data_IF_962089999858
#
_entry.id   IF_962089999858
#
_cell.length_a   1.000
_cell.length_b   1.000
_cell.length_c   1.000
_cell.angle_alpha   90.00
_cell.angle_beta   90.00
_cell.angle_gamma   90.00
#
_symmetry.space_group_name_H-M   'P 1'
#
loop_
_entity.id
_entity.type
_entity.pdbx_description
1 polymer ?
#
# COMPACT_ATOMS: atom_id res chain seq x y z
N UNK A 1 -5.17 9.86 -14.97
CA UNK A 1 -4.10 8.69 -13.64
C UNK A 1 -3.67 9.55 -12.52
N UNK A 2 -4.19 9.12 -11.12
CA UNK A 2 -4.15 9.70 -9.78
C UNK A 2 -2.90 10.07 -9.89
N UNK A 3 -2.68 11.26 -9.30
CA UNK A 3 -0.79 11.69 -9.13
C UNK A 3 -0.60 10.50 -7.80
N UNK A 4 -1.36 10.75 -6.77
CA UNK A 4 -0.69 9.58 -5.82
C UNK A 4 -0.48 7.98 -5.70
N UNK A 5 -0.83 7.99 -7.25
CA UNK A 5 -0.68 6.17 -7.65
C UNK A 5 0.54 6.44 -8.33
N UNK A 6 1.83 5.25 -7.61
CA UNK A 6 3.14 5.61 -8.21
C UNK A 6 3.73 4.47 -8.41
N UNK A 7 4.06 4.14 -9.96
CA UNK A 7 4.40 2.95 -10.63
C UNK A 7 5.82 3.26 -10.68
N UNK A 8 6.63 1.83 -10.88
CA UNK A 8 5.55 0.38 -11.13
C UNK A 8 4.80 -0.30 -10.15
N UNK A 9 3.54 -0.97 -9.92
CA UNK A 9 3.28 -1.91 -8.55
C UNK A 9 3.32 -3.01 -8.80
N UNK A 10 3.76 -3.71 -8.03
CA UNK A 10 3.47 -5.11 -8.12
C UNK A 10 2.83 -5.83 -7.03
N UNK A 11 1.95 -6.63 -8.06
CA UNK A 11 0.58 -7.40 -7.36
C UNK A 11 1.29 -9.05 -7.69
N UNK A 12 1.92 -9.80 -6.66
CA UNK A 12 1.91 -10.91 -6.86
C UNK A 12 0.49 -11.26 -7.57
N UNK A 13 0.61 -12.95 -8.04
CA UNK A 13 -0.43 -13.53 -8.71
C UNK A 13 -1.82 -14.29 -7.57
N UNK A 14 -1.15 -14.42 -6.43
CA UNK A 14 -1.65 -14.86 -5.33
C UNK A 14 -2.94 -13.80 -4.77
N UNK A 15 -2.67 -12.16 -4.92
CA UNK A 15 -3.14 -11.09 -4.54
C UNK A 15 -3.71 -10.27 -5.75
N UNK A 16 -4.02 -10.97 -6.43
CA UNK A 16 -4.71 -10.62 -8.14
C UNK A 16 -6.04 -10.24 -6.91
N UNK A 17 -7.29 -10.66 -6.58
CA UNK A 17 -8.20 -10.35 -6.44
C UNK A 17 -8.24 -9.56 -4.73
N UNK A 18 -7.21 -8.85 -4.54
CA UNK A 18 -7.05 -8.02 -2.94
C UNK A 18 -7.10 -6.84 -2.85
N UNK A 19 -7.33 -5.83 -2.49
CA UNK A 19 -7.27 -4.26 -2.61
C UNK A 19 -5.94 -4.03 -2.47
N UNK A 20 -5.11 -3.32 -3.20
CA UNK A 20 -3.85 -3.14 -2.62
C UNK A 20 -3.75 -1.39 -2.64
N UNK A 21 -3.14 -1.02 -1.05
CA UNK A 21 -3.33 -0.30 -0.62
C UNK A 21 -1.96 0.37 -0.41
N UNK A 22 -1.20 0.96 -0.93
CA UNK A 22 0.21 1.69 -1.30
C UNK A 22 0.24 2.36 0.24
N UNK A 23 0.90 2.08 0.81
CA UNK A 23 1.31 2.32 2.07
C UNK A 23 2.16 3.36 2.11
N UNK A 24 3.54 2.87 1.43
CA UNK A 24 4.78 3.10 0.96
C UNK A 24 5.19 3.57 -0.63
N UNK A 25 5.96 4.18 -0.48
CA UNK A 25 6.59 3.67 -2.41
C UNK A 25 7.90 3.59 -2.05
N UNK A 26 8.25 2.83 -2.97
CA UNK A 26 9.69 1.97 -3.11
C UNK A 26 9.88 1.16 -1.80
N UNK A 27 10.92 1.04 -1.20
CA UNK A 27 11.60 0.34 -0.48
C UNK A 27 13.06 0.70 0.58
N UNK A 28 12.23 0.36 2.07
CA UNK A 28 13.48 1.11 2.87
C UNK A 28 14.38 0.37 3.16
N UNK A 29 14.72 -0.38 2.82
CA UNK A 29 15.76 -1.24 2.43
C UNK A 29 16.59 -1.20 1.54
N UNK A 30 16.28 -1.52 0.10
CA UNK A 30 16.25 -1.58 -1.20
C UNK A 30 17.93 -2.25 -1.13
N UNK A 31 18.71 -2.94 -0.74
CA UNK A 31 19.88 -3.14 -0.77
C UNK A 31 19.72 -4.72 -1.26
N UNK A 32 18.56 -5.51 -1.33
CA UNK A 32 18.58 -6.91 -1.65
C UNK A 32 19.01 -7.04 -3.30
N UNK A 33 19.81 -8.16 -3.66
CA UNK A 33 20.33 -8.13 -4.45
C UNK A 33 19.18 -9.20 -5.29
N UNK A 34 18.48 -9.85 -5.09
CA UNK A 34 17.00 -10.20 -6.10
C UNK A 34 16.15 -9.39 -6.38
N UNK A 35 16.02 -8.07 -5.13
CA UNK A 35 14.91 -7.55 -6.01
C UNK A 35 15.28 -6.44 -6.63
N UNK A 36 14.85 -6.40 -7.63
CA UNK A 36 14.78 -5.30 -8.86
C UNK A 36 13.29 -4.53 -9.13
N UNK A 37 12.30 -4.75 -8.10
CA UNK A 37 11.22 -4.34 -8.54
C UNK A 37 11.10 -2.29 -7.77
N UNK A 38 11.92 -2.43 -6.92
CA UNK A 38 11.83 -1.13 -6.23
C UNK A 38 13.31 -0.12 -6.35
N UNK A 39 13.85 -0.74 -7.39
CA UNK A 39 15.77 0.02 -7.85
C UNK A 39 15.24 1.21 -7.51
N UNK A 40 14.70 1.23 -8.96
CA UNK A 40 14.43 2.83 -9.69
C UNK A 40 13.47 4.01 -8.69
N UNK A 41 12.67 3.66 -6.94
CA UNK A 41 11.64 3.86 -6.58
C UNK A 41 12.14 5.00 -5.13
N UNK A 42 12.26 5.99 -5.00
CA UNK A 42 12.72 6.27 -3.79
C UNK A 42 11.89 5.62 -2.66
N UNK A 43 12.40 5.51 -1.39
CA UNK A 43 11.21 5.38 -0.80
C UNK A 43 10.87 6.97 0.27
N UNK A 44 9.26 6.33 0.28
CA UNK A 44 8.93 7.28 0.92
C UNK A 44 7.91 7.01 1.24
N UNK A 45 7.40 7.18 2.43
CA UNK A 45 5.71 7.29 3.44
C UNK A 45 4.97 8.41 3.28
N UNK A 46 3.51 7.51 2.53
CA UNK A 46 2.40 8.79 2.53
C UNK A 46 1.89 9.18 3.56
N UNK A 47 1.52 10.23 3.33
CA UNK A 47 0.94 10.99 4.82
C UNK A 47 -0.20 10.08 5.15
N UNK A 48 -1.07 10.15 6.55
CA UNK A 48 -2.18 9.78 6.68
C UNK A 48 -3.45 9.95 5.59
N UNK A 49 -3.19 11.81 5.13
CA UNK A 49 -4.66 12.16 4.32
C UNK A 49 -4.02 11.47 2.88
N UNK A 50 -2.80 11.02 2.00
CA UNK A 50 -2.96 10.36 1.24
C UNK A 50 -3.30 8.63 1.28
N UNK A 51 -2.89 8.46 2.31
CA UNK A 51 -3.78 7.01 2.73
C UNK A 51 -5.25 6.77 2.47
N UNK A 52 -5.96 7.88 3.49
CA UNK A 52 -7.45 8.01 3.71
C UNK A 52 -7.87 8.25 2.03
N UNK A 53 -7.44 8.98 1.33
CA UNK A 53 -7.78 9.35 -0.16
C UNK A 53 -7.62 8.19 -1.08
N UNK A 54 -6.76 7.11 -1.17
CA UNK A 54 -6.36 6.48 -1.60
C UNK A 54 -7.39 5.30 -1.05
N UNK A 55 -7.66 5.00 -0.13
CA UNK A 55 -8.09 4.07 0.39
C UNK A 55 -10.03 4.29 -0.48
N UNK A 56 -10.11 5.59 -0.34
CA UNK A 56 -12.03 5.69 -0.87
C UNK A 56 -12.05 5.61 -2.46
N UNK A 57 -10.72 5.95 -2.49
CA UNK A 57 -10.94 5.80 -3.81
C UNK A 57 -10.61 3.96 -4.13
N UNK A 58 -10.14 3.65 -3.87
CA UNK A 58 -10.03 1.36 -3.63
C UNK A 58 -11.75 1.56 -3.76
N UNK A 59 -12.02 2.01 -3.25
CA UNK A 59 -13.35 1.53 -2.56
C UNK A 59 -14.76 2.19 -3.62
N UNK A 60 -14.38 3.40 -4.09
CA UNK A 60 -14.79 3.46 -6.01
C UNK A 60 -14.64 2.53 -6.62
N UNK A 61 -13.65 2.04 -6.67
CA UNK A 61 -13.18 0.60 -8.00
C UNK A 61 -13.46 -0.91 -7.52
N UNK A 62 -13.27 -0.79 -6.36
CA UNK A 62 -13.23 -2.74 -5.76
C UNK A 62 -14.69 -2.70 -5.23
N UNK A 63 -15.07 -1.87 -4.80
CA UNK A 63 -16.73 -1.82 -3.53
C UNK A 63 -15.64 -1.89 -2.35
N UNK A 64 -17.24 -1.44 -1.72
CA UNK A 64 -16.85 -0.57 0.12
C UNK A 64 -16.02 -1.88 0.92
N UNK A 65 -16.37 -3.16 0.76
CA UNK A 65 -16.37 -4.42 1.37
C UNK A 65 -15.28 -5.59 0.60
N UNK A 66 -13.82 -4.90 0.88
CA UNK A 66 -12.92 -6.02 0.15
C UNK A 66 -13.09 -7.43 0.83
N UNK A 67 -12.77 -8.27 0.79
CA UNK A 67 -12.50 -10.00 1.71
C UNK A 67 -11.20 -9.91 2.22
N UNK A 68 -10.14 -9.21 1.18
CA UNK A 68 -8.52 -9.24 1.62
C UNK A 68 -8.36 -8.02 0.98
N UNK A 69 -6.78 -7.19 2.14
CA UNK A 69 -6.08 -6.20 1.77
C UNK A 69 -4.83 -6.81 1.73
N UNK A 70 -4.27 -5.96 0.45
CA UNK A 70 -2.46 -6.39 0.22
C UNK A 70 -2.20 -4.87 0.63
N UNK A 71 -1.16 -5.01 1.81
CA UNK A 71 -0.42 -3.83 1.67
C UNK A 71 0.62 -3.61 0.87
N UNK A 72 0.95 -2.48 0.12
CA UNK A 72 1.84 -3.07 -0.96
C UNK A 72 2.90 -1.94 -1.16
N UNK A 73 3.73 -1.85 -1.95
CA UNK A 73 5.41 -1.54 -2.11
C UNK A 73 6.25 -2.08 -0.84
N UNK A 74 7.60 -1.95 -1.14
CA UNK A 74 8.88 -2.73 -0.38
C UNK A 74 8.53 -3.37 0.65
N UNK A 75 8.43 -2.36 1.99
CA UNK A 75 8.53 -2.66 3.10
C UNK A 75 7.68 -2.02 4.16
N UNK A 76 6.48 -2.57 3.63
CA UNK A 76 5.77 -1.65 4.83
C UNK A 76 5.79 -2.04 6.14
N UNK A 77 6.23 -3.22 7.10
CA UNK A 77 6.69 -3.81 7.96
C UNK A 77 7.42 -2.65 8.91
N UNK A 78 8.73 -1.54 8.06
CA UNK A 78 9.48 -0.90 8.43
C UNK A 78 8.78 0.21 9.40
N UNK A 79 7.52 0.11 9.33
CA UNK A 79 6.55 1.26 10.59
C UNK A 79 6.70 0.82 11.32
N UNK A 80 6.17 2.37 12.40
CA UNK A 80 6.20 1.61 14.09
C UNK A 80 4.86 1.03 14.01
N UNK A 81 4.91 -0.34 14.88
CA UNK A 81 3.59 -0.60 15.44
C UNK A 81 2.23 0.13 15.55
N UNK A 82 2.38 0.90 16.00
CA UNK A 82 1.24 1.99 16.26
C UNK A 82 0.44 2.51 14.96
N UNK A 83 1.44 2.97 14.09
CA UNK A 83 1.05 3.20 12.67
C UNK A 83 0.35 2.00 11.93
N UNK A 84 1.03 1.26 12.11
CA UNK A 84 0.22 -0.44 11.17
C UNK A 84 -1.26 -0.22 12.02
N UNK A 85 -1.17 -0.38 13.50
CA UNK A 85 -2.48 -0.72 14.26
C UNK A 85 -3.34 0.59 13.68
N UNK A 86 -2.65 1.63 13.23
CA UNK A 86 -4.11 3.34 12.69
C UNK A 86 -4.94 2.49 11.30
N UNK A 87 -3.76 2.49 10.43
CA UNK A 87 -3.86 1.31 9.59
C UNK A 87 -4.81 0.54 9.18
N UNK A 88 -4.71 -0.42 10.09
CA UNK A 88 -5.47 -2.14 10.34
C UNK A 88 -6.73 -1.54 11.40
N UNK A 89 -6.85 -0.29 12.02
CA UNK A 89 -7.99 0.25 12.73
C UNK A 89 -8.83 0.92 11.58
N UNK A 90 -8.52 1.66 10.58
CA UNK A 90 -9.04 2.19 9.45
C UNK A 90 -9.80 0.99 9.08
N UNK A 91 -9.77 -0.09 8.87
CA UNK A 91 -10.53 -1.46 8.51
C UNK A 91 -11.78 -1.52 8.99
N UNK A 92 -11.60 -1.52 10.49
CA UNK A 92 -12.50 -2.06 11.68
C UNK A 92 -13.84 -0.94 11.66
N UNK A 93 -13.53 0.06 11.02
CA UNK A 93 -14.08 1.02 10.94
C UNK A 93 -14.86 1.21 9.54
N UNK A 94 -14.57 0.45 8.66
CA UNK A 94 -15.14 0.32 7.65
C UNK A 94 -15.98 -1.11 7.12
N UNK A 95 -15.77 -2.24 7.75
CA UNK A 95 -17.05 -3.03 8.02
C UNK A 95 -18.46 -2.78 8.85
#
# INVERSE_FOLDING_TARGET
MRYDYSQPLYRPPSEAWSMIIQVTEGCSHNKCRFCYMYKGKQFRLKSKEEIKDHIEWLKSVYGSNPKRIFLADGNVLCLKTEKLLELLNYKKRIS
#
